data_IF_802427157895
#
_entry.id   IF_802427157895
#
_cell.length_a   1.000
_cell.length_b   1.000
_cell.length_c   1.000
_cell.angle_alpha   90.00
_cell.angle_beta   90.00
_cell.angle_gamma   90.00
#
_symmetry.space_group_name_H-M   'P 1'
#
loop_
_entity.id
_entity.type
_entity.pdbx_description
1 polymer ?
#
# COMPACT_ATOMS: atom_id res chain seq x y z
N UNK A 1 4.83 -4.57 -14.48
CA UNK A 1 5.70 -5.60 -13.81
C UNK A 1 6.79 -5.09 -13.67
N UNK A 2 7.22 -4.95 -12.42
CA UNK A 2 8.58 -4.50 -11.79
C UNK A 2 9.53 -5.69 -11.75
N UNK A 3 10.31 -6.34 -12.71
CA UNK A 3 10.83 -7.40 -12.42
C UNK A 3 12.02 -7.18 -12.07
N UNK A 4 12.54 -6.54 -10.59
CA UNK A 4 13.86 -6.92 -10.16
C UNK A 4 14.78 -7.88 -10.67
N UNK A 5 16.24 -7.35 -10.70
CA UNK A 5 17.01 -8.88 -11.31
C UNK A 5 17.07 -9.23 -9.53
N UNK A 6 16.75 -10.54 -9.45
CA UNK A 6 17.50 -11.57 -8.16
C UNK A 6 18.67 -11.66 -8.63
N UNK A 7 19.59 -11.37 -7.40
CA UNK A 7 20.87 -12.06 -7.21
C UNK A 7 21.33 -12.70 -5.81
N UNK A 8 22.12 -13.52 -6.08
CA UNK A 8 22.16 -14.19 -4.70
C UNK A 8 23.51 -14.46 -4.50
N UNK A 9 24.10 -14.57 -3.11
CA UNK A 9 25.47 -15.01 -2.37
C UNK A 9 25.70 -16.24 -3.03
N UNK A 10 27.13 -16.11 -2.70
CA UNK A 10 28.26 -17.41 -2.99
C UNK A 10 27.09 -19.01 -2.36
N UNK A 11 26.41 -18.86 -1.10
CA UNK A 11 25.84 -20.14 -0.60
C UNK A 11 24.73 -20.31 -1.22
N UNK A 12 24.27 -19.55 -2.09
CA UNK A 12 23.13 -19.70 -3.05
C UNK A 12 21.89 -18.74 -1.78
N UNK A 13 21.62 -18.24 -0.76
CA UNK A 13 20.89 -16.92 -0.54
C UNK A 13 20.92 -15.92 -0.98
N UNK A 14 19.17 -15.39 -1.67
CA UNK A 14 18.72 -14.11 -2.28
C UNK A 14 19.02 -13.12 -1.56
N UNK A 15 19.76 -12.60 -2.07
CA UNK A 15 20.65 -10.70 -2.04
C UNK A 15 19.28 -9.67 -1.69
N UNK A 16 19.30 -9.13 -0.59
CA UNK A 16 18.23 -7.71 -0.49
C UNK A 16 18.46 -7.08 -1.59
N UNK A 17 17.64 -6.34 -2.11
CA UNK A 17 17.84 -5.28 -3.66
C UNK A 17 18.09 -4.74 -2.90
N UNK A 18 18.63 -3.49 -4.16
CA UNK A 18 19.04 -2.16 -3.54
C UNK A 18 18.12 -1.29 -3.25
N UNK A 19 18.48 -0.31 -2.22
CA UNK A 19 17.87 0.70 -1.83
C UNK A 19 16.61 1.72 -2.67
N UNK A 20 17.61 1.63 -3.97
CA UNK A 20 16.82 2.36 -5.27
C UNK A 20 15.71 1.47 -5.52
N UNK A 21 16.06 0.24 -5.76
CA UNK A 21 15.18 -0.76 -6.35
C UNK A 21 14.05 -1.07 -5.42
N UNK A 22 13.99 -0.92 -3.87
CA UNK A 22 12.89 -1.09 -2.88
C UNK A 22 12.32 0.20 -3.17
N UNK A 23 12.85 1.30 -2.91
CA UNK A 23 12.00 2.66 -3.07
C UNK A 23 11.15 2.38 -4.59
N UNK A 24 11.56 2.11 -5.55
CA UNK A 24 10.76 1.98 -6.73
C UNK A 24 9.54 1.32 -6.51
N UNK A 25 9.55 0.17 -5.81
CA UNK A 25 8.37 -0.92 -5.40
C UNK A 25 7.61 -0.07 -4.47
N UNK A 26 8.04 0.78 -3.67
CA UNK A 26 7.08 1.44 -2.64
C UNK A 26 6.64 2.52 -3.48
N UNK A 27 7.14 3.37 -4.01
CA UNK A 27 6.73 4.61 -5.11
C UNK A 27 5.49 3.73 -5.95
N UNK A 28 6.26 2.92 -6.32
CA UNK A 28 4.78 1.89 -8.19
C UNK A 28 4.12 1.43 -6.52
N UNK A 29 3.76 1.01 -5.82
CA UNK A 29 2.62 0.37 -4.79
C UNK A 29 1.97 1.35 -4.33
N UNK A 30 2.37 2.64 -4.31
CA UNK A 30 1.48 3.74 -3.59
C UNK A 30 0.69 4.65 -5.06
N UNK A 31 1.91 4.62 -6.10
CA UNK A 31 1.12 4.99 -7.16
C UNK A 31 -0.35 4.28 -7.55
N UNK A 32 -0.87 2.94 -7.24
CA UNK A 32 -1.89 2.54 -7.07
C UNK A 32 -3.07 2.36 -6.59
N UNK A 33 -2.82 3.16 -5.31
CA UNK A 33 -3.82 3.43 -4.31
C UNK A 33 -4.41 4.98 -4.95
N UNK A 34 -5.50 5.17 -4.79
CA UNK A 34 -6.07 6.79 -5.23
C UNK A 34 -5.41 7.15 -4.06
N UNK A 35 -5.25 8.56 -3.84
CA UNK A 35 -5.21 9.56 -2.83
C UNK A 35 -6.22 9.64 -1.50
N UNK A 36 -7.41 9.43 -2.64
CA UNK A 36 -8.59 9.34 -1.43
C UNK A 36 -8.82 8.05 -0.82
N UNK A 37 -8.13 7.12 -1.06
CA UNK A 37 -8.59 5.56 -0.46
C UNK A 37 -7.39 5.77 1.30
N UNK A 38 -6.27 6.46 0.73
CA UNK A 38 -5.48 7.00 2.26
C UNK A 38 -6.12 8.10 2.74
N UNK A 39 -6.44 9.11 2.20
CA UNK A 39 -7.39 9.95 2.69
C UNK A 39 -8.41 9.59 3.73
N UNK A 40 -9.59 8.90 3.48
CA UNK A 40 -10.17 8.35 4.26
C UNK A 40 -10.00 7.33 5.34
N UNK A 41 -8.56 6.29 4.75
CA UNK A 41 -8.26 5.71 5.90
C UNK A 41 -7.49 6.10 7.25
N UNK A 42 -6.68 7.59 7.13
CA UNK A 42 -6.56 8.18 8.17
C UNK A 42 -7.15 8.94 9.33
N UNK A 43 -8.52 9.23 8.33
CA UNK A 43 -9.57 9.38 8.74
C UNK A 43 -10.69 8.67 10.08
N UNK A 44 -10.65 7.12 9.09
CA UNK A 44 -11.22 6.39 10.27
C UNK A 44 -10.30 5.76 11.08
N UNK A 45 -9.23 5.79 11.17
CA UNK A 45 -8.44 5.23 12.24
C UNK A 45 -7.95 6.59 13.04
N UNK A 46 -8.78 7.60 13.21
CA UNK A 46 -9.12 8.72 13.84
C UNK A 46 -7.53 9.42 13.52
N UNK A 47 -6.86 8.96 12.82
CA UNK A 47 -5.14 9.95 12.75
C UNK A 47 -5.43 11.14 12.49
N UNK A 48 -5.94 11.64 11.69
CA UNK A 48 -6.43 13.06 11.41
C UNK A 48 -7.64 13.76 11.69
N UNK A 49 -8.44 12.48 12.58
CA UNK A 49 -10.09 13.45 12.88
C UNK A 49 -9.92 14.84 13.05
N UNK A 50 -10.63 15.86 12.53
CA UNK A 50 -11.19 16.89 13.88
C UNK A 50 -11.54 16.87 14.99
N UNK A 51 -10.53 17.44 15.99
CA UNK A 51 -11.35 17.04 17.92
C UNK A 51 -12.68 17.61 17.94
N UNK A 52 -13.25 18.21 16.84
CA UNK A 52 -14.48 19.60 17.23
C UNK A 52 -15.51 18.14 16.40
N UNK A 53 -15.26 17.16 16.30
CA UNK A 53 -16.27 15.79 15.96
C UNK A 53 -16.79 16.42 14.53
N UNK A 54 -16.26 17.30 13.75
CA UNK A 54 -16.55 17.31 12.33
C UNK A 54 -15.90 16.27 11.43
N UNK A 55 -16.55 15.36 10.72
CA UNK A 55 -16.03 14.24 9.91
C UNK A 55 -16.63 13.01 10.75
N UNK A 56 -16.94 12.78 11.74
CA UNK A 56 -17.33 11.28 12.25
C UNK A 56 -18.30 10.42 11.50
N UNK A 57 -19.34 11.72 10.81
CA UNK A 57 -19.95 11.08 9.79
C UNK A 57 -19.69 10.16 8.71
N UNK A 58 -18.70 10.74 8.20
CA UNK A 58 -17.52 10.04 7.05
C UNK A 58 -17.24 8.43 7.84
N UNK A 59 -16.92 7.70 9.35
CA UNK A 59 -16.47 7.04 9.28
C UNK A 59 -17.83 5.74 9.64
N UNK A 60 -18.76 5.82 8.96
CA UNK A 60 -20.16 4.87 8.78
C UNK A 60 -20.20 4.91 7.62
N UNK A 61 -19.94 6.00 6.76
CA UNK A 61 -20.34 5.91 5.26
C UNK A 61 -18.62 5.43 4.15
N UNK A 62 -18.07 4.73 5.12
CA UNK A 62 -17.06 4.35 3.96
C UNK A 62 -16.98 2.53 4.68
N UNK A 63 -18.41 2.17 3.37
CA UNK A 63 -18.38 0.68 3.14
C UNK A 63 -16.98 0.25 2.57
N UNK A 64 -17.06 -0.55 2.84
CA UNK A 64 -15.68 -2.18 2.76
C UNK A 64 -15.43 -2.88 1.06
N UNK A 65 -15.84 -2.22 0.51
CA UNK A 65 -15.74 -2.47 -1.21
C UNK A 65 -15.00 -1.24 -1.29
N UNK A 66 -13.77 -2.10 -1.14
CA UNK A 66 -12.43 -2.11 -2.45
C UNK A 66 -11.34 -2.92 -2.09
N UNK A 67 -11.55 -4.22 -1.97
CA UNK A 67 -10.31 -4.92 -1.96
C UNK A 67 -10.56 -5.42 -3.11
N UNK A 68 -9.59 -5.04 -4.08
CA UNK A 68 -9.33 -5.62 -5.03
C UNK A 68 -8.82 -6.67 -5.15
N UNK A 69 -9.10 -7.54 -5.48
CA UNK A 69 -9.01 -8.96 -5.73
C UNK A 69 -7.29 -9.22 -6.47
N UNK A 70 -6.75 -9.24 -5.28
CA UNK A 70 -4.97 -9.75 -5.33
C UNK A 70 -5.67 -11.00 -6.22
N UNK A 71 -5.65 -11.46 -7.30
CA UNK A 71 -5.20 -12.52 -8.33
C UNK A 71 -4.56 -13.17 -8.12
N UNK A 72 -4.35 -14.23 -6.69
CA UNK A 72 -3.00 -14.78 -6.97
C UNK A 72 -2.50 -15.83 -8.13
N UNK A 73 -2.35 -15.74 -9.32
CA UNK A 73 -2.32 -16.36 -10.54
C UNK A 73 -1.01 -17.02 -9.74
N UNK A 74 -1.30 -18.24 -9.17
CA UNK A 74 -0.56 -19.41 -9.55
C UNK A 74 -0.45 -19.87 -10.43
N UNK A 75 0.42 -19.53 -11.69
CA UNK A 75 1.25 -20.56 -13.13
C UNK A 75 2.43 -20.60 -12.67
#
# INVERSE_FOLDING_TARGET
MVNGEKSYTAGGAMRAPSLELLCKFVISAWNKVKAETVARSFMKCCIANPLDGTGDDLLWEIDEDEGQNYESSSG
#
